data_IF_383713999224
#
_entry.id   IF_383713999224
#
_cell.length_a   1.000
_cell.length_b   1.000
_cell.length_c   1.000
_cell.angle_alpha   90.00
_cell.angle_beta   90.00
_cell.angle_gamma   90.00
#
_symmetry.space_group_name_H-M   'P 1'
#
loop_
_entity.id
_entity.type
_entity.pdbx_description
1 polymer ?
#
# COMPACT_ATOMS: atom_id res chain seq x y z
N UNK A 1 3.29 0.74 93.31
CA UNK A 1 2.35 0.47 92.44
C UNK A 1 2.64 1.41 91.29
N UNK A 2 3.43 0.91 90.54
CA UNK A 2 3.21 1.39 89.18
C UNK A 2 4.31 0.18 87.69
N UNK A 3 2.73 -0.16 87.28
CA UNK A 3 3.29 -1.33 85.95
C UNK A 3 3.81 -0.07 84.85
N UNK A 4 5.20 -0.69 84.28
CA UNK A 4 5.70 0.07 83.15
C UNK A 4 5.22 -0.97 82.11
N UNK A 5 4.14 0.13 81.02
CA UNK A 5 3.89 -0.62 79.87
C UNK A 5 4.90 -0.53 78.84
N UNK A 6 5.27 -2.02 78.16
CA UNK A 6 6.41 -2.42 77.29
C UNK A 6 5.55 -1.99 75.79
N UNK A 7 5.45 -0.71 75.23
CA UNK A 7 4.78 -0.38 74.16
C UNK A 7 6.26 -1.71 73.00
N UNK A 8 5.29 -2.26 71.89
CA UNK A 8 6.10 -2.82 71.11
C UNK A 8 5.85 -2.21 70.13
N UNK A 9 6.68 -1.53 69.34
CA UNK A 9 6.08 -0.35 67.65
C UNK A 9 7.05 -1.56 66.62
N UNK A 10 5.65 -2.23 66.25
CA UNK A 10 5.99 -2.65 65.20
C UNK A 10 6.01 -2.10 64.01
N UNK A 11 7.40 -1.92 63.90
CA UNK A 11 8.13 -1.51 61.94
C UNK A 11 7.32 -2.53 60.99
N UNK A 12 6.12 -2.03 60.22
CA UNK A 12 5.45 -2.33 59.35
C UNK A 12 6.70 -1.84 58.29
N UNK A 13 7.22 -2.23 57.51
CA UNK A 13 8.09 -1.47 56.37
C UNK A 13 7.03 -1.96 55.13
N UNK A 14 6.52 -0.52 54.86
CA UNK A 14 5.71 -0.30 53.32
C UNK A 14 7.01 -0.31 52.62
N UNK A 15 7.26 -1.34 51.77
CA UNK A 15 7.73 -1.49 50.75
C UNK A 15 6.92 -1.00 49.67
N UNK A 16 7.03 0.43 48.72
CA UNK A 16 6.22 1.14 47.52
C UNK A 16 6.66 0.20 46.40
N UNK A 17 6.15 -0.28 45.57
CA UNK A 17 6.54 -0.42 45.06
C UNK A 17 7.52 0.94 43.81
N UNK A 18 8.64 0.59 43.64
CA UNK A 18 9.77 1.25 43.17
C UNK A 18 9.48 1.21 41.34
N UNK A 19 8.62 2.50 41.05
CA UNK A 19 8.40 2.41 39.77
C UNK A 19 9.75 2.47 39.25
N UNK A 20 10.41 1.79 38.38
CA UNK A 20 11.60 1.88 37.65
C UNK A 20 11.57 3.29 36.65
N UNK A 21 12.00 4.28 37.01
CA UNK A 21 11.72 5.07 35.47
C UNK A 21 12.30 4.36 34.87
N UNK A 22 11.88 4.87 33.45
CA UNK A 22 12.31 4.42 32.32
C UNK A 22 13.74 5.25 31.77
N UNK A 23 15.05 3.79 31.47
CA UNK A 23 15.70 4.71 31.77
C UNK A 23 16.17 6.18 30.39
N UNK A 24 16.51 7.35 31.00
CA UNK A 24 16.62 8.22 29.32
C UNK A 24 17.59 7.84 28.60
N UNK A 25 16.45 7.98 27.55
CA UNK A 25 17.46 7.34 26.33
C UNK A 25 18.48 8.89 25.90
N UNK A 26 19.83 8.45 25.64
CA UNK A 26 20.68 9.11 25.11
C UNK A 26 21.01 9.46 23.56
N UNK A 27 20.41 10.32 23.18
CA UNK A 27 20.84 10.53 21.37
C UNK A 27 22.02 10.91 20.60
N UNK A 28 22.72 10.58 21.84
CA UNK A 28 24.15 11.11 21.07
C UNK A 28 24.73 9.72 20.48
N UNK A 29 24.96 8.88 21.62
CA UNK A 29 24.97 7.56 22.45
C UNK A 29 24.65 6.46 21.41
N UNK A 30 23.34 6.38 21.18
CA UNK A 30 22.12 5.87 20.25
C UNK A 30 23.17 5.81 19.03
N UNK A 31 22.69 4.33 18.47
CA UNK A 31 23.27 4.60 17.22
C UNK A 31 21.87 4.01 15.93
N UNK A 32 22.30 3.88 14.79
CA UNK A 32 21.19 3.39 13.76
C UNK A 32 22.69 2.88 12.94
N UNK A 33 23.25 1.58 12.77
CA UNK A 33 23.62 0.84 11.68
C UNK A 33 23.03 0.33 10.82
N UNK A 34 23.89 -0.01 9.74
CA UNK A 34 23.21 -1.21 8.61
C UNK A 34 24.21 -1.93 7.73
N UNK A 35 23.74 -3.49 8.06
CA UNK A 35 24.36 -4.22 7.77
C UNK A 35 25.10 -4.33 6.12
N UNK A 36 24.34 -3.84 5.37
CA UNK A 36 24.93 -3.19 3.67
C UNK A 36 24.94 -1.72 3.33
N UNK A 37 25.84 -1.33 3.07
CA UNK A 37 26.26 -0.27 2.49
C UNK A 37 25.07 -0.18 1.12
N UNK A 38 25.20 -1.09 0.42
CA UNK A 38 24.86 -1.08 -0.83
C UNK A 38 23.63 -2.41 -1.24
N UNK A 39 22.36 -2.27 -1.62
CA UNK A 39 21.66 -3.53 -2.70
C UNK A 39 21.57 -2.82 -4.07
N UNK A 40 20.77 -4.06 -4.43
CA UNK A 40 19.86 -3.96 -5.71
C UNK A 40 18.50 -3.84 -5.52
N UNK A 41 17.77 -2.89 -6.66
CA UNK A 41 16.72 -2.08 -6.51
C UNK A 41 15.72 -3.58 -7.13
N UNK A 42 15.68 -4.81 -6.63
CA UNK A 42 14.92 -5.74 -7.47
C UNK A 42 13.84 -6.24 -6.40
N UNK A 43 13.63 -5.63 -5.54
CA UNK A 43 12.51 -6.01 -4.52
C UNK A 43 12.51 -7.09 -3.52
N UNK A 44 13.83 -7.88 -3.76
CA UNK A 44 14.67 -8.97 -3.09
C UNK A 44 15.31 -8.95 -2.24
N UNK A 45 16.33 -8.32 -2.73
CA UNK A 45 17.65 -8.03 -2.38
C UNK A 45 17.19 -7.30 -0.79
N UNK A 46 18.15 -7.46 0.11
CA UNK A 46 17.54 -6.78 1.70
C UNK A 46 18.74 -6.13 2.23
N UNK A 47 18.55 -5.06 3.03
CA UNK A 47 19.81 -4.39 4.36
C UNK A 47 18.96 -4.80 5.67
N UNK A 48 19.36 -4.70 6.67
CA UNK A 48 18.94 -4.60 8.38
C UNK A 48 19.53 -3.72 8.63
N UNK A 49 18.70 -2.73 8.85
CA UNK A 49 18.73 -1.09 9.93
C UNK A 49 18.92 -1.97 11.35
N UNK A 50 19.78 -1.60 12.00
CA UNK A 50 19.95 -1.91 13.94
C UNK A 50 19.90 -0.98 14.43
N UNK A 51 18.60 -0.41 15.30
CA UNK A 51 18.45 0.57 15.71
C UNK A 51 19.53 0.14 17.34
N UNK A 52 20.32 0.92 18.08
CA UNK A 52 20.64 0.67 19.24
C UNK A 52 20.57 1.94 20.11
N UNK A 53 19.50 1.57 21.47
CA UNK A 53 19.37 2.47 22.13
C UNK A 53 20.04 2.31 23.90
N UNK A 54 20.88 3.68 24.28
CA UNK A 54 21.66 3.55 25.23
C UNK A 54 21.10 4.57 25.56
N UNK A 55 21.19 4.79 27.52
CA UNK A 55 21.35 5.57 28.14
C UNK A 55 22.50 6.66 28.42
N UNK A 56 22.45 7.49 29.07
CA UNK A 56 23.60 8.60 29.43
C UNK A 56 24.88 7.41 30.07
N UNK A 57 24.27 6.26 30.71
CA UNK A 57 25.49 5.15 31.01
C UNK A 57 26.09 4.37 30.11
N UNK A 58 25.55 4.66 29.10
CA UNK A 58 25.83 3.31 28.08
C UNK A 58 24.93 2.45 28.69
N UNK A 59 24.34 1.89 29.39
CA UNK A 59 22.98 0.96 29.33
C UNK A 59 22.53 0.80 28.79
N UNK A 60 21.87 -0.75 28.11
CA UNK A 60 20.70 -0.94 27.03
C UNK A 60 19.46 -0.17 27.19
N UNK A 61 18.82 0.99 26.36
CA UNK A 61 17.50 1.00 26.47
C UNK A 61 16.55 -0.27 26.10
N UNK A 62 15.83 -0.80 27.18
CA UNK A 62 15.03 -1.88 26.94
C UNK A 62 13.34 -1.82 26.87
N UNK A 63 12.38 -2.07 25.63
CA UNK A 63 11.20 -2.23 25.57
C UNK A 63 10.36 -0.47 25.27
N UNK A 64 11.61 0.30 24.63
CA UNK A 64 11.51 1.83 23.96
C UNK A 64 10.60 1.54 22.74
N UNK A 65 10.41 1.86 22.18
CA UNK A 65 9.33 1.89 20.93
C UNK A 65 9.83 2.41 19.34
N UNK A 66 10.28 2.41 18.44
CA UNK A 66 11.62 2.67 17.46
C UNK A 66 10.85 2.85 16.27
N UNK A 67 10.43 4.31 15.84
CA UNK A 67 9.99 4.21 14.18
C UNK A 67 11.17 4.54 13.44
N UNK A 68 11.43 4.29 12.10
CA UNK A 68 12.40 4.25 11.20
C UNK A 68 11.82 5.06 9.86
N UNK A 69 12.39 5.96 9.29
CA UNK A 69 12.04 6.88 8.13
C UNK A 69 13.24 6.82 6.97
N UNK A 70 13.08 6.74 6.26
CA UNK A 70 13.25 6.99 5.15
C UNK A 70 13.61 8.06 4.07
N UNK A 71 14.64 8.80 4.30
CA UNK A 71 14.72 10.03 3.34
C UNK A 71 14.09 10.07 1.85
N UNK A 72 13.96 8.66 0.99
CA UNK A 72 13.10 8.74 0.13
C UNK A 72 11.81 8.37 0.30
N UNK A 73 10.85 8.51 1.57
CA UNK A 73 9.81 7.86 1.71
C UNK A 73 9.27 6.45 1.15
N UNK A 74 7.48 6.54 0.53
CA UNK A 74 7.59 5.01 -0.02
C UNK A 74 8.48 4.66 -0.92
N UNK A 75 9.67 5.32 -1.55
CA UNK A 75 9.76 4.29 -2.45
C UNK A 75 11.34 3.35 -1.76
N UNK A 76 11.18 3.13 -0.62
CA UNK A 76 12.08 1.74 -0.02
C UNK A 76 10.67 1.44 1.11
N UNK A 77 10.86 0.08 0.80
CA UNK A 77 9.82 -0.42 1.71
C UNK A 77 10.88 -0.92 3.10
N UNK A 78 10.09 -0.67 4.13
CA UNK A 78 10.59 -0.90 5.53
C UNK A 78 9.74 -1.86 6.18
N UNK A 79 9.94 -3.03 6.11
CA UNK A 79 9.42 -4.16 7.11
C UNK A 79 10.11 -4.09 8.43
N UNK A 80 8.84 -4.12 9.47
CA UNK A 80 9.64 -3.96 10.95
C UNK A 80 9.24 -5.68 11.04
N UNK A 81 11.00 -5.64 11.55
CA UNK A 81 11.27 -7.21 12.05
C UNK A 81 11.24 -7.11 13.75
N UNK A 82 11.54 -5.70 14.10
CA UNK A 82 11.49 -5.55 15.84
C UNK A 82 11.33 -4.07 15.87
N UNK A 83 10.05 -3.55 16.31
CA UNK A 83 10.70 -2.25 16.55
C UNK A 83 10.68 -2.16 18.18
N UNK A 84 10.57 -2.74 18.94
CA UNK A 84 10.47 -2.27 20.55
C UNK A 84 12.18 -2.97 20.49
N UNK A 85 12.57 -2.06 21.59
CA UNK A 85 14.10 -2.48 21.86
C UNK A 85 14.30 -3.89 23.20
N UNK A 86 15.40 -4.57 22.41
CA UNK A 86 14.93 -6.17 23.14
C UNK A 86 16.26 -6.09 24.29
N UNK A 87 16.41 -6.54 24.99
CA UNK A 87 17.07 -6.43 26.31
C UNK A 87 18.30 -6.19 26.13
N UNK A 88 19.25 -6.23 24.64
CA UNK A 88 20.59 -5.08 24.48
C UNK A 88 19.92 -3.88 23.64
N UNK A 89 18.69 -3.61 24.24
CA UNK A 89 18.53 -2.04 23.42
C UNK A 89 18.21 -1.86 22.20
N UNK A 90 17.83 -3.27 21.11
CA UNK A 90 17.90 -3.34 19.87
C UNK A 90 16.81 -3.53 19.39
N UNK A 91 16.50 -2.33 18.17
CA UNK A 91 15.87 -2.53 17.04
C UNK A 91 15.77 -2.53 15.74
N UNK A 92 15.22 -3.71 14.87
CA UNK A 92 15.81 -4.21 14.06
C UNK A 92 14.54 -3.85 12.64
N UNK A 93 15.01 -3.33 11.39
CA UNK A 93 13.95 -3.14 10.12
C UNK A 93 14.66 -3.97 8.79
N UNK A 94 14.19 -4.49 8.26
CA UNK A 94 14.21 -5.18 6.59
C UNK A 94 14.04 -3.79 6.02
N UNK A 95 14.69 -3.50 4.84
CA UNK A 95 14.60 -2.75 3.96
C UNK A 95 15.33 -3.15 2.31
N UNK A 96 13.91 -2.95 1.66
CA UNK A 96 14.17 -3.55 0.22
C UNK A 96 13.84 -2.46 -0.16
N UNK A 97 14.23 -2.09 -1.95
CA UNK A 97 13.42 -1.21 -3.01
C UNK A 97 14.01 -1.96 -4.33
N UNK A 98 13.22 -1.11 -5.47
CA UNK A 98 12.97 -1.30 -6.71
C UNK A 98 13.20 0.45 -7.34
N UNK A 99 14.19 1.07 -6.72
CA UNK A 99 14.09 2.41 -7.68
C UNK A 99 15.77 2.91 -7.41
N UNK A 100 16.48 2.85 -7.77
CA UNK A 100 18.02 3.41 -7.26
C UNK A 100 18.30 4.45 -6.94
N UNK A 101 19.01 4.88 -5.94
CA UNK A 101 19.32 6.24 -5.23
C UNK A 101 20.00 5.92 -3.80
N UNK A 102 20.18 6.94 -3.26
CA UNK A 102 20.70 6.90 -1.94
C UNK A 102 19.54 7.36 -1.04
N UNK A 103 19.49 6.52 -0.10
CA UNK A 103 18.67 6.60 0.91
C UNK A 103 19.20 6.93 2.49
N UNK A 104 18.67 7.97 3.14
CA UNK A 104 19.04 7.98 4.67
C UNK A 104 18.28 7.42 5.56
N UNK A 105 18.55 6.61 6.32
CA UNK A 105 17.71 6.27 7.24
C UNK A 105 17.44 6.55 8.52
N UNK A 106 16.42 7.52 9.11
CA UNK A 106 16.35 8.39 10.67
C UNK A 106 15.21 7.31 11.56
N UNK A 107 16.05 6.89 12.57
CA UNK A 107 15.55 6.44 13.88
C UNK A 107 14.78 7.59 14.74
N UNK A 108 13.48 7.70 15.33
CA UNK A 108 12.76 8.51 15.94
C UNK A 108 12.00 7.28 17.06
N UNK A 109 12.37 8.14 18.17
CA UNK A 109 11.94 7.90 19.68
C UNK A 109 11.26 8.89 20.46
N UNK A 110 10.70 8.63 21.10
CA UNK A 110 9.84 9.49 21.90
C UNK A 110 9.44 10.86 21.19
N UNK A 111 8.95 10.64 19.87
CA UNK A 111 8.99 12.28 19.08
C UNK A 111 10.13 12.66 18.39
N UNK A 112 11.84 12.17 18.89
CA UNK A 112 12.58 13.01 18.64
C UNK A 112 14.06 11.74 17.86
N UNK A 113 14.34 12.45 16.92
CA UNK A 113 15.45 11.56 16.23
C UNK A 113 16.49 11.50 16.33
N UNK A 114 17.17 10.39 16.92
CA UNK A 114 18.54 10.15 16.91
C UNK A 114 19.50 11.25 16.05
N UNK A 115 20.74 11.69 16.44
CA UNK A 115 21.44 12.13 16.11
C UNK A 115 22.42 11.25 14.77
N UNK A 116 22.43 9.72 15.20
CA UNK A 116 23.10 8.80 14.04
C UNK A 116 22.35 8.50 12.62
N UNK A 117 22.47 8.33 11.87
CA UNK A 117 21.39 7.97 10.61
C UNK A 117 22.67 6.65 10.17
N UNK A 118 21.85 5.83 9.35
CA UNK A 118 22.13 4.79 8.53
C UNK A 118 22.20 5.26 6.95
N UNK A 119 23.19 5.06 5.98
CA UNK A 119 23.13 5.77 5.01
C UNK A 119 22.86 4.30 4.09
N UNK A 120 22.20 4.24 2.49
CA UNK A 120 21.84 3.03 1.35
C UNK A 120 22.17 3.53 0.43
N UNK A 121 23.22 3.13 -0.42
CA UNK A 121 23.36 2.64 -1.81
C UNK A 121 22.37 2.24 -2.61
N UNK A 122 21.40 1.93 -3.07
CA UNK A 122 20.76 1.23 -3.94
C UNK A 122 20.87 1.78 -5.57
N UNK A 123 21.41 0.36 -6.19
CA UNK A 123 22.18 0.13 -7.43
C UNK A 123 20.92 -0.39 -8.48
N UNK A 124 20.60 -0.42 -9.76
CA UNK A 124 19.91 -0.84 -10.12
C UNK A 124 18.56 -0.75 -10.39
N UNK A 125 17.65 -1.23 -10.75
CA UNK A 125 16.18 -0.97 -10.58
C UNK A 125 15.46 -0.29 -11.37
N UNK A 126 13.97 0.83 -11.34
CA UNK A 126 13.57 1.28 -11.86
C UNK A 126 14.35 2.40 -12.75
N UNK A 127 14.71 2.61 -13.35
CA UNK A 127 15.09 4.20 -13.76
C UNK A 127 14.78 4.68 -14.42
N UNK A 128 12.89 4.65 -14.54
CA UNK A 128 11.74 5.51 -15.33
C UNK A 128 11.57 6.32 -14.14
N UNK A 129 11.10 7.55 -14.56
CA UNK A 129 10.07 7.90 -13.16
C UNK A 129 8.37 7.83 -13.73
N UNK A 130 8.16 7.04 -12.35
CA UNK A 130 6.81 6.79 -12.53
C UNK A 130 6.24 7.47 -11.23
N UNK A 131 5.29 7.40 -11.44
CA UNK A 131 4.33 8.14 -10.03
C UNK A 131 2.89 7.83 -10.15
N UNK A 132 2.24 7.39 -9.08
CA UNK A 132 1.04 6.81 -9.19
C UNK A 132 0.12 7.56 -9.86
N UNK A 133 -0.65 6.59 -10.30
CA UNK A 133 -1.82 7.07 -11.88
C UNK A 133 -0.88 6.91 -12.90
N UNK A 134 0.25 6.78 -13.14
CA UNK A 134 0.72 6.92 -14.68
C UNK A 134 0.07 5.48 -15.18
N UNK A 135 -0.36 5.92 -16.63
CA UNK A 135 -0.16 4.51 -17.70
C UNK A 135 1.45 4.28 -18.21
N UNK A 136 1.30 2.90 -18.01
CA UNK A 136 2.38 2.87 -19.00
C UNK A 136 2.06 1.29 -20.09
N UNK A 137 3.09 1.16 -20.96
CA UNK A 137 3.27 0.54 -21.80
C UNK A 137 4.73 -0.40 -22.38
N UNK A 138 4.68 -1.77 -23.12
CA UNK A 138 6.32 -1.44 -23.68
C UNK A 138 6.05 -0.92 -24.74
N UNK A 139 7.29 -0.77 -25.76
CA UNK A 139 6.77 -0.18 -27.13
C UNK A 139 6.79 -1.19 -28.51
N UNK A 140 6.02 -1.12 -29.42
CA UNK A 140 5.72 -1.63 -29.82
C UNK A 140 6.59 -2.28 -30.31
N UNK A 141 6.65 -4.06 -31.13
CA UNK A 141 7.91 -4.44 -31.69
C UNK A 141 7.62 -4.55 -33.24
N UNK A 142 6.38 -4.03 -33.24
CA UNK A 142 5.82 -3.74 -34.97
C UNK A 142 5.56 -5.02 -35.64
N UNK A 143 5.33 -6.10 -34.70
CA UNK A 143 5.34 -7.50 -35.11
C UNK A 143 3.40 -7.69 -34.79
N UNK A 144 2.96 -7.67 -35.37
CA UNK A 144 1.29 -7.70 -35.41
C UNK A 144 0.54 -9.31 -34.81
N UNK A 145 1.61 -10.28 -34.92
CA UNK A 145 1.86 -11.41 -34.34
C UNK A 145 1.78 -11.32 -32.51
N UNK A 146 2.37 -10.69 -32.08
CA UNK A 146 2.60 -9.99 -30.87
C UNK A 146 1.45 -9.36 -30.18
N UNK A 147 1.25 -9.83 -28.94
CA UNK A 147 -0.24 -9.35 -28.44
C UNK A 147 0.63 -8.29 -26.84
N UNK A 148 1.69 -8.80 -26.66
CA UNK A 148 2.59 -8.51 -24.97
C UNK A 148 2.79 -6.62 -24.99
N UNK A 149 2.52 -6.13 -26.28
CA UNK A 149 3.07 -4.96 -26.37
C UNK A 149 1.93 -4.18 -26.57
N UNK A 150 0.66 -4.76 -26.94
CA UNK A 150 -0.67 -3.79 -26.98
C UNK A 150 -1.18 -3.71 -25.76
N UNK A 151 -0.51 -4.13 -24.21
CA UNK A 151 -1.45 -4.29 -23.16
C UNK A 151 -0.77 -2.71 -22.42
N UNK A 152 -1.84 -2.07 -21.82
CA UNK A 152 -1.55 -1.32 -21.20
C UNK A 152 -1.79 -1.25 -19.34
N UNK A 153 -1.52 -0.95 -18.48
CA UNK A 153 -1.37 -1.00 -17.42
C UNK A 153 -1.36 0.30 -16.44
N UNK A 154 -1.77 0.33 -15.63
CA UNK A 154 -1.74 1.27 -14.29
C UNK A 154 -0.97 1.29 -13.35
N UNK A 155 0.07 1.97 -13.40
CA UNK A 155 1.06 2.34 -11.87
C UNK A 155 0.32 2.78 -10.93
N UNK A 156 0.32 1.84 -9.86
CA UNK A 156 -0.17 2.22 -8.77
C UNK A 156 0.65 2.99 -7.68
N UNK A 157 0.47 3.12 -6.17
CA UNK A 157 1.33 3.40 -5.35
C UNK A 157 1.57 2.46 -4.78
N UNK A 158 1.31 1.65 -4.90
CA UNK A 158 2.00 0.49 -4.14
C UNK A 158 3.06 -0.23 -4.54
N UNK A 159 3.51 0.65 -5.85
CA UNK A 159 4.94 -0.05 -6.73
C UNK A 159 4.35 -1.12 -7.39
N UNK A 160 3.54 -1.68 -7.65
CA UNK A 160 2.66 -2.40 -8.79
C UNK A 160 2.30 -2.39 -9.90
N UNK A 161 1.96 -2.55 -10.94
CA UNK A 161 1.02 -2.27 -12.26
C UNK A 161 -0.37 -3.34 -12.61
N UNK A 162 -1.24 -3.05 -12.58
CA UNK A 162 -2.52 -3.59 -12.66
C UNK A 162 -2.93 -3.51 -14.06
N UNK A 163 -3.50 -4.27 -14.73
CA UNK A 163 -3.38 -4.80 -16.15
C UNK A 163 -4.98 -4.36 -16.36
N UNK A 164 -5.38 -3.52 -17.57
CA UNK A 164 -6.24 -3.40 -18.17
C UNK A 164 -6.76 -4.47 -18.97
N UNK A 165 -7.73 -5.60 -18.77
CA UNK A 165 -8.13 -6.92 -19.50
C UNK A 165 -8.69 -6.45 -20.96
N UNK A 166 -8.91 -5.35 -21.17
CA UNK A 166 -9.05 -5.13 -22.70
C UNK A 166 -9.54 -3.64 -22.77
N UNK A 167 -9.66 -3.11 -24.17
CA UNK A 167 -9.78 -1.51 -24.62
C UNK A 167 -10.58 -1.19 -23.84
N UNK A 168 -12.29 -1.53 -23.68
CA UNK A 168 -13.27 -1.31 -23.18
C UNK A 168 -13.41 -1.01 -21.59
N UNK A 169 -12.56 -1.76 -21.08
CA UNK A 169 -12.22 -1.16 -19.45
C UNK A 169 -11.38 0.07 -19.44
N UNK A 170 -10.11 0.22 -20.13
CA UNK A 170 -9.43 1.29 -20.28
C UNK A 170 -10.49 2.28 -20.67
N UNK A 171 -11.20 2.72 -21.45
CA UNK A 171 -12.09 3.69 -22.16
C UNK A 171 -12.85 4.21 -20.82
N UNK A 172 -13.25 3.33 -19.97
CA UNK A 172 -14.45 3.57 -18.97
C UNK A 172 -13.53 4.65 -17.86
N UNK A 173 -11.97 4.26 -18.09
CA UNK A 173 -11.16 5.39 -16.87
C UNK A 173 -10.84 6.10 -18.04
N UNK A 174 -10.23 6.67 -19.09
CA UNK A 174 -9.50 7.30 -19.45
C UNK A 174 -10.07 7.51 -21.39
N UNK A 175 -10.19 8.58 -21.33
CA UNK A 175 -10.66 9.01 -22.90
C UNK A 175 -9.88 8.44 -24.38
N UNK A 176 -8.93 8.57 -24.00
CA UNK A 176 -7.72 8.15 -24.83
C UNK A 176 -6.07 7.57 -24.38
N UNK A 177 -5.16 7.23 -25.27
CA UNK A 177 -4.28 6.65 -24.99
C UNK A 177 -2.96 7.69 -24.90
N UNK A 178 -3.20 9.09 -24.88
CA UNK A 178 -2.47 9.79 -25.18
C UNK A 178 -1.48 10.20 -23.89
N UNK A 179 -2.21 9.41 -22.82
CA UNK A 179 -0.87 9.68 -21.21
C UNK A 179 -0.57 8.21 -21.11
N UNK A 180 -0.45 7.66 -22.45
CA UNK A 180 0.35 6.05 -21.63
C UNK A 180 1.79 6.32 -22.22
N UNK A 181 2.59 6.66 -20.93
CA UNK A 181 4.17 6.49 -21.36
C UNK A 181 4.65 5.32 -21.95
N UNK A 182 5.44 5.08 -22.51
CA UNK A 182 6.24 4.18 -22.67
C UNK A 182 7.55 3.88 -21.91
N UNK A 183 7.76 2.76 -21.63
CA UNK A 183 8.84 1.96 -20.83
C UNK A 183 9.22 0.85 -21.64
N UNK A 184 10.61 0.91 -21.47
CA UNK A 184 11.65 -0.09 -21.88
C UNK A 184 11.09 -1.24 -21.10
N UNK A 185 11.29 -2.60 -22.24
CA UNK A 185 10.71 -4.06 -21.28
C UNK A 185 11.48 -4.28 -20.32
N UNK A 186 12.76 -4.32 -19.92
CA UNK A 186 13.65 -4.41 -18.94
C UNK A 186 13.42 -3.54 -17.29
N UNK A 187 12.31 -2.37 -18.03
CA UNK A 187 12.20 -1.42 -16.95
C UNK A 187 10.99 -1.93 -16.45
N UNK A 188 9.95 -2.48 -17.46
CA UNK A 188 8.63 -3.42 -17.31
C UNK A 188 8.73 -4.09 -16.44
N UNK A 189 9.70 -5.22 -16.09
CA UNK A 189 9.47 -6.31 -16.17
C UNK A 189 10.25 -6.74 -14.74
N UNK A 190 10.73 -5.39 -14.00
CA UNK A 190 10.80 -5.49 -12.29
C UNK A 190 9.54 -4.23 -11.94
N UNK A 191 8.67 -4.33 -12.40
CA UNK A 191 7.39 -3.54 -11.94
C UNK A 191 6.32 -5.23 -11.27
N UNK A 192 5.91 -5.51 -10.15
CA UNK A 192 4.86 -6.46 -10.21
C UNK A 192 3.58 -6.67 -10.59
N UNK A 193 2.70 -7.58 -11.00
CA UNK A 193 1.39 -7.58 -11.36
C UNK A 193 0.87 -7.45 -9.99
N UNK A 194 -0.05 -6.38 -9.95
CA UNK A 194 -0.81 -6.40 -8.60
C UNK A 194 -2.54 -6.60 -8.79
N UNK A 195 -3.12 -7.10 -9.99
CA UNK A 195 -4.34 -7.48 -10.32
C UNK A 195 -4.65 -6.82 -11.40
N UNK A 196 -6.07 -7.02 -11.82
CA UNK A 196 -6.89 -6.71 -13.32
C UNK A 196 -7.42 -5.19 -12.73
N UNK A 197 -7.57 -4.55 -13.44
CA UNK A 197 -7.81 -3.33 -13.29
C UNK A 197 -10.26 -4.27 -13.83
N UNK A 198 -10.97 -2.79 -13.19
CA UNK A 198 -12.22 -3.38 -13.55
C UNK A 198 -12.88 -2.13 -14.28
N UNK A 199 -14.00 -2.31 -15.06
CA UNK A 199 -14.93 -0.98 -15.09
C UNK A 199 -15.02 -0.23 -14.34
N UNK A 200 -14.89 0.86 -14.77
CA UNK A 200 -14.99 2.15 -14.31
C UNK A 200 -16.61 2.13 -13.11
N UNK A 201 -16.61 1.73 -12.08
CA UNK A 201 -17.74 2.12 -11.76
C UNK A 201 -18.47 3.92 -11.79
N UNK A 202 -19.83 3.43 -11.92
CA UNK A 202 -21.03 4.25 -12.25
C UNK A 202 -20.86 4.56 -13.77
N UNK A 203 -20.18 3.57 -14.94
CA UNK A 203 -19.87 4.31 -16.55
C UNK A 203 -20.90 3.60 -17.25
N UNK A 204 -20.71 2.04 -17.00
CA UNK A 204 -21.47 0.84 -17.70
C UNK A 204 -22.09 0.31 -17.17
N UNK A 205 -22.97 -0.56 -17.87
CA UNK A 205 -23.42 -1.84 -16.92
C UNK A 205 -22.68 -3.53 -17.76
N UNK A 206 -22.29 -4.23 -17.19
CA UNK A 206 -22.30 -5.66 -17.80
C UNK A 206 -23.16 -6.67 -18.10
N UNK A 207 -22.81 -7.60 -19.01
CA UNK A 207 -23.38 -9.00 -19.52
C UNK A 207 -21.89 -9.99 -19.80
N UNK A 208 -22.37 -10.52 -19.10
CA UNK A 208 -21.96 -11.99 -19.92
C UNK A 208 -22.39 -12.69 -20.73
N UNK A 209 -22.38 -13.30 -21.54
CA UNK A 209 -22.67 -14.05 -23.01
C UNK A 209 -23.32 -15.31 -22.46
N UNK A 210 -22.95 -15.56 -21.31
CA UNK A 210 -23.81 -16.95 -20.87
C UNK A 210 -24.97 -16.72 -19.76
N UNK A 211 -24.89 -15.66 -19.29
CA UNK A 211 -26.10 -14.79 -18.01
C UNK A 211 -27.30 -14.03 -18.61
N UNK A 212 -28.54 -14.26 -18.36
CA UNK A 212 -29.12 -13.43 -19.06
C UNK A 212 -29.13 -11.91 -18.32
N UNK A 213 -28.83 -11.67 -16.70
CA UNK A 213 -28.80 -10.90 -15.92
C UNK A 213 -27.79 -9.55 -16.26
N UNK A 214 -28.10 -8.50 -16.25
CA UNK A 214 -27.40 -6.83 -16.41
C UNK A 214 -26.95 -6.65 -15.03
N UNK A 215 -25.62 -6.13 -15.37
CA UNK A 215 -24.96 -5.80 -13.74
C UNK A 215 -24.51 -4.18 -13.82
N UNK A 216 -24.63 -3.44 -12.72
CA UNK A 216 -23.74 -2.08 -12.75
C UNK A 216 -22.55 -2.53 -11.90
N UNK A 217 -22.04 -1.72 -12.26
CA UNK A 217 -20.36 -1.90 -11.49
C UNK A 217 -20.73 -0.68 -10.44
N UNK A 218 -20.25 -1.72 -8.96
CA UNK A 218 -19.54 -0.13 -8.09
C UNK A 218 -18.09 -0.20 -7.82
N UNK A 219 -17.80 0.60 -6.59
CA UNK A 219 -16.71 0.35 -5.82
C UNK A 219 -16.05 -1.01 -5.34
N UNK A 220 -14.77 -1.28 -6.21
CA UNK A 220 -13.85 -2.45 -5.95
C UNK A 220 -13.92 -3.46 -6.80
N UNK A 221 -15.14 -3.32 -7.88
CA UNK A 221 -15.07 -4.03 -8.88
C UNK A 221 -16.21 -4.76 -8.62
N UNK A 222 -17.42 -4.80 -7.80
CA UNK A 222 -18.69 -5.03 -7.37
C UNK A 222 -19.54 -5.23 -8.21
N UNK A 223 -20.46 -6.15 -8.76
CA UNK A 223 -21.13 -6.16 -9.96
C UNK A 223 -22.73 -6.44 -9.12
N UNK A 224 -23.50 -5.71 -8.97
CA UNK A 224 -25.24 -5.46 -8.41
C UNK A 224 -25.77 -5.87 -9.83
N UNK A 225 -26.78 -6.82 -9.97
CA UNK A 225 -27.70 -6.87 -11.08
C UNK A 225 -28.74 -5.99 -10.50
N UNK A 226 -29.58 -5.77 -11.68
CA UNK A 226 -30.20 -4.68 -12.27
C UNK A 226 -32.05 -5.40 -12.00
N UNK A 227 -32.77 -5.93 -10.97
CA UNK A 227 -33.83 -6.93 -11.54
C UNK A 227 -34.51 -6.21 -12.34
N UNK A 228 -34.75 -5.32 -13.06
CA UNK A 228 -35.67 -5.53 -14.13
C UNK A 228 -35.33 -4.26 -15.48
N UNK A 229 -36.06 -3.71 -16.29
CA UNK A 229 -35.20 -2.75 -17.57
C UNK A 229 -35.94 -1.57 -16.80
N UNK A 230 -37.33 -1.12 -16.31
CA UNK A 230 -37.17 -0.19 -15.57
C UNK A 230 -36.35 0.57 -14.70
N UNK A 231 -35.74 -0.83 -14.05
CA UNK A 231 -34.65 0.59 -13.05
C UNK A 231 -33.71 0.57 -13.45
N UNK A 232 -32.95 -0.42 -14.84
CA UNK A 232 -31.94 0.20 -15.65
C UNK A 232 -32.29 1.93 -16.30
N UNK A 233 -33.39 2.12 -16.96
CA UNK A 233 -33.55 3.06 -17.24
C UNK A 233 -34.32 3.85 -16.10
N UNK A 234 -34.58 4.01 -15.28
CA UNK A 234 -34.80 4.76 -14.39
C UNK A 234 -32.89 5.26 -14.00
N UNK A 235 -31.99 4.51 -14.18
CA UNK A 235 -30.86 4.73 -13.89
C UNK A 235 -29.89 5.58 -15.01
N UNK A 236 -30.05 4.94 -16.07
CA UNK A 236 -29.11 5.25 -17.16
C UNK A 236 -30.35 5.89 -18.07
N UNK A 237 -31.49 6.20 -18.24
CA UNK A 237 -32.20 6.98 -18.72
C UNK A 237 -32.81 5.90 -20.39
N UNK A 238 -33.61 6.11 -21.41
CA UNK A 238 -34.08 6.11 -22.31
C UNK A 238 -33.30 5.11 -23.09
N UNK A 239 -31.80 5.50 -23.32
CA UNK A 239 -30.70 5.02 -23.79
C UNK A 239 -29.84 3.90 -23.27
N UNK A 240 -30.39 3.26 -22.24
CA UNK A 240 -29.67 2.78 -21.14
C UNK A 240 -29.18 1.30 -21.68
N UNK A 241 -29.75 1.06 -22.71
CA UNK A 241 -28.93 -0.43 -23.73
C UNK A 241 -27.89 0.31 -24.36
N UNK A 242 -27.83 1.12 -24.76
CA UNK A 242 -26.34 1.61 -25.11
C UNK A 242 -25.18 1.89 -24.41
N UNK A 243 -25.35 1.57 -23.28
CA UNK A 243 -24.66 1.43 -21.71
C UNK A 243 -24.31 0.01 -21.59
N UNK A 244 -24.46 -0.99 -22.09
CA UNK A 244 -24.30 -2.42 -21.91
C UNK A 244 -23.25 -2.61 -22.47
N UNK A 245 -22.14 -3.51 -22.05
CA UNK A 245 -21.12 -4.13 -22.65
C UNK A 245 -21.40 -5.74 -22.25
N UNK A 246 -21.28 -6.14 -23.04
CA UNK A 246 -21.27 -7.93 -23.12
C UNK A 246 -19.52 -7.81 -22.74
N UNK A 247 -18.82 -8.44 -21.94
CA UNK A 247 -17.52 -8.87 -21.08
C UNK A 247 -17.19 -10.53 -21.63
N UNK A 248 -16.30 -11.16 -22.07
CA UNK A 248 -16.00 -12.41 -21.55
C UNK A 248 -16.16 -13.39 -20.15
N UNK A 249 -16.93 -14.44 -20.50
CA UNK A 249 -16.69 -14.93 -19.21
C UNK A 249 -15.53 -15.69 -18.50
N UNK A 250 -14.13 -15.23 -19.20
CA UNK A 250 -12.96 -15.08 -18.15
C UNK A 250 -12.63 -13.96 -17.19
N UNK A 251 -13.34 -12.77 -17.41
CA UNK A 251 -13.18 -11.77 -16.65
C UNK A 251 -14.21 -12.04 -15.29
N UNK A 252 -15.07 -12.65 -15.51
CA UNK A 252 -15.84 -13.05 -14.63
C UNK A 252 -15.48 -12.91 -12.65
N UNK A 253 -14.12 -13.68 -12.99
CA UNK A 253 -13.04 -13.95 -11.88
C UNK A 253 -12.41 -12.60 -11.27
N UNK A 254 -12.97 -11.38 -11.90
CA UNK A 254 -11.65 -10.01 -11.46
C UNK A 254 -13.17 -9.35 -10.72
N UNK A 255 -14.54 -9.71 -10.64
CA UNK A 255 -15.45 -9.70 -10.04
C UNK A 255 -16.35 -9.83 -8.87
N UNK A 256 -17.28 -9.09 -8.07
CA UNK A 256 -17.57 -9.66 -6.90
C UNK A 256 -19.29 -9.49 -7.18
N UNK A 257 -19.94 -10.32 -6.63
CA UNK A 257 -21.52 -9.85 -6.58
C UNK A 257 -21.91 -9.48 -5.60
N UNK A 258 -22.30 -8.61 -4.99
CA UNK A 258 -23.33 -7.87 -4.65
C UNK A 258 -24.71 -7.77 -4.13
N UNK A 259 -25.57 -7.24 -3.56
CA UNK A 259 -26.80 -7.20 -3.31
C UNK A 259 -27.37 -6.21 -4.76
N UNK A 260 -28.44 -7.11 -4.61
CA UNK A 260 -29.48 -6.29 -6.50
C UNK A 260 -29.86 -5.37 -5.95
N UNK A 261 -29.60 -4.30 -7.37
CA UNK A 261 -30.38 -3.19 -7.34
C UNK A 261 -31.89 -3.38 -7.61
N UNK A 262 -32.56 -3.09 -6.53
CA UNK A 262 -34.32 -2.98 -6.97
C UNK A 262 -35.05 -2.34 -7.46
N UNK A 263 -34.21 -0.91 -7.02
CA UNK A 263 -34.69 0.55 -7.51
C UNK A 263 -34.09 1.45 -8.03
N UNK A 264 -34.46 2.24 -8.78
CA UNK A 264 -33.44 3.58 -9.28
C UNK A 264 -32.74 4.06 -8.40
N UNK A 265 -33.10 4.63 -7.12
CA UNK A 265 -32.06 5.58 -5.95
C UNK A 265 -31.31 4.48 -5.24
N UNK A 266 -31.40 3.03 -5.82
CA UNK A 266 -30.52 2.28 -4.77
C UNK A 266 -28.89 2.33 -5.39
N UNK A 267 -28.74 3.16 -6.77
CA UNK A 267 -27.84 3.12 -7.36
C UNK A 267 -27.64 4.52 -8.19
N UNK A 268 -26.55 5.83 -7.61
CA UNK A 268 -27.15 6.86 -8.26
C UNK A 268 -25.92 6.58 -9.25
N UNK A 269 -25.40 6.61 -10.48
CA UNK A 269 -24.36 6.42 -11.50
C UNK A 269 -23.24 7.58 -11.19
N UNK A 270 -23.28 8.70 -11.03
CA UNK A 270 -22.85 9.79 -10.83
C UNK A 270 -22.13 9.98 -9.38
N UNK A 271 -22.79 9.74 -8.31
CA UNK A 271 -22.65 8.86 -7.09
C UNK A 271 -21.54 8.52 -6.53
N UNK A 272 -21.39 7.41 -7.34
CA UNK A 272 -20.85 5.91 -7.58
C UNK A 272 -19.50 6.59 -8.49
N UNK A 273 -19.86 7.11 -9.18
CA UNK A 273 -18.31 7.10 -10.43
C UNK A 273 -17.61 8.70 -9.64
N UNK A 274 -18.01 9.25 -9.27
CA UNK A 274 -17.77 10.49 -8.16
C UNK A 274 -16.61 10.43 -6.77
N UNK A 275 -17.17 8.70 -6.28
CA UNK A 275 -16.39 8.66 -5.22
C UNK A 275 -15.16 7.45 -5.55
N UNK A 276 -15.02 7.64 -7.19
CA UNK A 276 -14.24 6.46 -7.26
C UNK A 276 -13.21 7.50 -8.68
N UNK A 277 -12.31 8.38 -7.76
CA UNK A 277 -10.98 9.30 -9.07
C UNK A 277 -9.96 8.69 -9.59
N UNK A 278 -9.42 7.33 -8.88
CA UNK A 278 -8.69 7.07 -9.62
C UNK A 278 -8.74 5.12 -9.22
N UNK A 279 -8.08 4.59 -10.09
CA UNK A 279 -7.80 2.67 -9.91
C UNK A 279 -7.54 2.47 -8.43
N UNK A 280 -6.08 3.31 -7.86
CA UNK A 280 -6.24 3.33 -6.59
C UNK A 280 -7.31 3.40 -5.38
N UNK A 281 -8.06 4.33 -5.46
CA UNK A 281 -9.02 4.52 -4.85
C UNK A 281 -10.12 3.24 -4.97
N UNK A 282 -10.36 2.95 -6.35
CA UNK A 282 -11.66 1.86 -6.48
C UNK A 282 -10.85 0.40 -5.83
N UNK A 283 -9.61 -0.03 -6.00
CA UNK A 283 -9.06 -1.00 -5.44
C UNK A 283 -8.27 -1.28 -4.05
N UNK A 284 -8.88 0.59 -3.75
CA UNK A 284 -8.11 0.21 -2.12
C UNK A 284 -6.62 0.02 -1.75
N UNK A 285 -5.96 0.53 -2.50
CA UNK A 285 -4.44 0.71 -2.62
C UNK A 285 -4.05 1.83 -1.66
N UNK A 286 -2.97 1.80 -1.47
CA UNK A 286 -2.61 2.27 0.09
C UNK A 286 -1.67 2.62 -0.12
#
# INVERSE_FOLDING_TARGET
>A
MLKRLCVFVAAVCLAAPAFALAAQIDYQNSTVGIDKAEIEADGIEYAIVTVVLRDMNLGSVVGANVTLQSSRGSEDTITILNNVTDLFGRAKFKITSLKKGGSVFTAIVDGQALVRQAALSVSGGIAVALNDGDLIKIPDDGDPLTQSDTAVYYYAKDGKRYVFPNEKTYFTWYPSFSNVKIIPLDQMSLIPIGGNVTYRPGTRMLKFQTDVKTYVVSRGGILRWLKDESVAQGIFGANWNQYIDDIPESFYVNYEFGEPVANSLDYVPDIVRNSVQSIGVDKSIQ
#
